data_IF_254883496113
#
_entry.id   IF_254883496113
#
_cell.length_a   1.000
_cell.length_b   1.000
_cell.length_c   1.000
_cell.angle_alpha   90.00
_cell.angle_beta   90.00
_cell.angle_gamma   90.00
#
_symmetry.space_group_name_H-M   'P 1'
#
loop_
_entity.id
_entity.type
_entity.pdbx_description
1 polymer ?
#
# COMPACT_ATOMS: atom_id res chain seq x y z
N UNK A 1 -1.33 2.75 -5.70
CA UNK A 1 -0.05 2.46 -5.09
C UNK A 1 1.08 2.06 -6.14
N UNK A 2 2.11 3.42 -5.67
CA UNK A 2 2.98 3.77 -7.16
C UNK A 2 3.89 2.57 -6.72
N UNK A 3 3.54 1.99 -8.42
CA UNK A 3 4.23 1.05 -8.96
C UNK A 3 5.85 1.45 -9.34
N UNK A 4 7.03 0.87 -8.52
CA UNK A 4 8.14 0.75 -8.64
C UNK A 4 8.68 0.36 -10.33
N UNK A 5 8.72 -0.56 -10.97
CA UNK A 5 8.66 -1.46 -11.79
C UNK A 5 7.96 -2.76 -12.36
N UNK A 6 8.31 -2.72 -13.30
CA UNK A 6 7.69 -3.97 -14.18
C UNK A 6 8.74 -4.86 -14.90
N UNK A 7 8.84 -5.96 -14.50
CA UNK A 7 10.05 -6.90 -15.12
C UNK A 7 9.29 -8.34 -15.21
N UNK A 8 9.39 -8.62 -16.97
CA UNK A 8 9.05 -10.53 -16.80
C UNK A 8 7.51 -10.34 -16.63
N UNK A 9 6.48 -9.89 -16.45
CA UNK A 9 5.25 -9.78 -15.60
C UNK A 9 5.05 -9.89 -14.27
N UNK A 10 6.38 -9.24 -13.85
CA UNK A 10 6.09 -8.78 -11.76
C UNK A 10 6.20 -7.34 -11.83
N UNK A 11 4.84 -7.27 -11.12
CA UNK A 11 4.94 -5.68 -10.84
C UNK A 11 5.05 -5.52 -9.73
N UNK A 12 6.57 -5.11 -9.32
CA UNK A 12 6.96 -4.51 -8.11
C UNK A 12 6.51 -3.20 -7.65
N UNK A 13 5.80 -3.13 -6.03
CA UNK A 13 5.11 -1.59 -5.76
C UNK A 13 5.28 -1.83 -4.53
N UNK A 14 4.79 -0.49 -3.96
CA UNK A 14 5.31 -0.37 -1.96
C UNK A 14 4.21 0.52 -1.52
N UNK A 15 3.99 0.39 -0.75
CA UNK A 15 2.62 1.83 -0.10
C UNK A 15 3.50 2.87 0.82
N UNK A 16 3.38 4.05 0.31
CA UNK A 16 4.17 5.22 0.69
C UNK A 16 4.38 5.60 1.44
N UNK A 17 4.68 4.74 3.02
CA UNK A 17 4.89 5.03 4.05
C UNK A 17 5.74 3.74 4.75
N UNK A 18 6.36 3.01 4.00
CA UNK A 18 7.43 2.33 4.23
C UNK A 18 8.22 2.59 5.44
N UNK A 19 8.83 2.09 6.18
CA UNK A 19 10.00 2.76 6.89
C UNK A 19 10.72 0.95 6.76
N UNK A 20 12.25 1.64 7.00
CA UNK A 20 13.04 0.52 6.99
C UNK A 20 12.85 -0.24 8.57
N UNK A 21 12.68 -1.97 7.80
CA UNK A 21 13.02 -2.28 6.36
C UNK A 21 12.21 -2.53 5.35
N UNK A 22 13.03 -1.88 4.51
CA UNK A 22 11.48 -1.67 2.86
C UNK A 22 11.13 -3.01 2.33
N UNK A 23 9.57 -3.06 2.50
CA UNK A 23 9.32 -3.61 1.99
C UNK A 23 8.47 -3.83 0.75
N UNK A 24 8.73 -4.59 0.23
CA UNK A 24 8.24 -4.54 -1.19
C UNK A 24 6.95 -5.86 -1.97
N UNK A 25 5.99 -4.80 -2.15
CA UNK A 25 4.74 -6.40 -2.47
C UNK A 25 5.45 -6.41 -4.39
N UNK A 26 4.86 -7.65 -4.76
CA UNK A 26 5.20 -8.17 -5.77
C UNK A 26 4.11 -9.34 -6.36
N UNK A 27 3.64 -8.79 -7.81
CA UNK A 27 2.68 -9.53 -8.47
C UNK A 27 2.90 -10.38 -9.71
N UNK A 28 2.69 -11.71 -9.78
CA UNK A 28 3.12 -12.45 -10.70
C UNK A 28 1.85 -12.90 -11.40
N UNK A 29 0.90 -12.98 -12.17
CA UNK A 29 -0.02 -13.47 -12.10
C UNK A 29 -1.06 -13.56 -11.01
N UNK A 30 -1.42 -14.80 -10.71
CA UNK A 30 -2.34 -14.84 -9.33
C UNK A 30 -1.74 -14.84 -8.09
N UNK A 31 -0.18 -14.96 -8.68
CA UNK A 31 0.68 -14.91 -6.78
C UNK A 31 0.74 -13.71 -6.35
N UNK A 32 1.27 -13.77 -5.01
CA UNK A 32 1.68 -12.45 -4.68
C UNK A 32 2.39 -12.37 -3.21
N UNK A 33 3.64 -12.06 -3.22
CA UNK A 33 3.96 -11.89 -2.07
C UNK A 33 4.87 -10.59 -1.43
N UNK A 34 5.41 -10.41 -0.49
CA UNK A 34 5.82 -9.78 0.20
C UNK A 34 7.38 -10.20 0.63
N UNK A 35 8.20 -8.99 -0.16
CA UNK A 35 9.53 -8.86 0.40
C UNK A 35 9.69 -8.12 1.82
N UNK A 36 11.10 -8.34 2.56
CA UNK A 36 12.11 -7.21 3.10
C UNK A 36 13.04 -7.27 2.16
N UNK A 37 13.75 -6.14 1.65
CA UNK A 37 14.96 -6.09 1.02
C UNK A 37 15.84 -5.70 2.19
N UNK A 38 17.07 -5.72 2.15
CA UNK A 38 18.19 -5.39 3.18
C UNK A 38 19.39 -5.81 2.65
N UNK A 39 20.39 -4.74 3.30
CA UNK A 39 21.46 -5.13 2.79
C UNK A 39 22.02 -5.16 4.30
N UNK A 40 22.95 -6.38 4.01
CA UNK A 40 23.81 -6.87 4.49
C UNK A 40 25.56 -7.11 4.19
N UNK A 41 26.28 -6.95 4.62
CA UNK A 41 27.45 -6.75 4.01
C UNK A 41 28.13 -6.08 2.59
N UNK A 42 27.13 -5.19 2.66
CA UNK A 42 27.83 -4.50 0.82
C UNK A 42 26.46 -5.75 -0.03
N UNK A 43 25.70 -6.51 0.51
CA UNK A 43 24.85 -7.85 -0.31
C UNK A 43 23.51 -7.11 0.14
N UNK A 44 22.96 -6.92 -1.26
CA UNK A 44 21.45 -7.45 -1.02
C UNK A 44 20.62 -8.35 -0.81
N UNK A 45 19.78 -8.47 0.19
CA UNK A 45 19.10 -9.92 0.57
C UNK A 45 17.44 -9.58 0.19
N UNK A 46 16.61 -10.30 0.00
CA UNK A 46 15.20 -10.77 -0.50
C UNK A 46 14.77 -11.31 0.64
N UNK A 47 13.97 -10.92 1.71
CA UNK A 47 13.89 -12.03 2.62
C UNK A 47 12.17 -12.17 2.67
N UNK A 48 11.42 -13.49 2.29
CA UNK A 48 10.29 -13.68 1.86
C UNK A 48 9.47 -13.23 3.67
N UNK A 49 8.79 -12.39 3.71
CA UNK A 49 7.83 -12.07 4.67
C UNK A 49 6.52 -12.67 4.67
N UNK A 50 5.94 -12.26 3.64
CA UNK A 50 4.84 -13.42 3.34
C UNK A 50 4.59 -13.99 1.94
N UNK A 51 4.17 -15.04 2.45
CA UNK A 51 3.85 -15.56 0.60
C UNK A 51 2.26 -16.50 0.71
N UNK A 52 1.57 -15.76 0.14
CA UNK A 52 0.00 -15.86 0.26
C UNK A 52 -0.16 -16.87 -1.02
N UNK A 53 0.43 -17.09 -2.60
CA UNK A 53 -0.14 -17.74 -3.34
C UNK A 53 1.03 -18.66 -4.01
N UNK A 54 2.32 -18.95 -3.33
CA UNK A 54 3.53 -19.49 -3.97
C UNK A 54 4.67 -19.18 -4.02
N UNK A 55 5.73 -19.41 -3.75
CA UNK A 55 7.41 -18.82 -3.60
C UNK A 55 7.82 -18.24 -5.05
N UNK A 56 8.32 -17.00 -5.04
CA UNK A 56 8.83 -16.34 -6.32
C UNK A 56 10.32 -15.78 -5.62
N UNK A 57 10.93 -16.52 -6.13
CA UNK A 57 12.63 -16.19 -5.92
C UNK A 57 12.66 -14.98 -6.45
N UNK A 58 13.48 -14.25 -5.88
CA UNK A 58 14.03 -12.56 -5.82
C UNK A 58 15.33 -12.74 -6.46
N UNK A 59 16.37 -12.84 -6.90
CA UNK A 59 17.62 -13.13 -6.75
C UNK A 59 18.32 -11.53 -6.57
N UNK A 60 19.79 -11.73 -6.18
CA UNK A 60 20.46 -10.91 -5.40
C UNK A 60 20.34 -9.57 -6.25
N UNK A 61 20.63 -9.75 -7.85
CA UNK A 61 20.42 -8.74 -8.55
C UNK A 61 19.19 -7.93 -8.84
N UNK A 62 18.23 -8.42 -8.99
CA UNK A 62 17.01 -7.91 -8.77
C UNK A 62 16.59 -7.29 -7.37
N UNK A 63 16.84 -8.04 -6.39
CA UNK A 63 16.73 -7.01 -5.06
C UNK A 63 17.31 -6.23 -5.13
N UNK A 64 18.97 -5.84 -5.42
CA UNK A 64 19.59 -4.50 -5.34
C UNK A 64 18.43 -3.60 -6.45
N UNK A 65 18.46 -3.97 -7.42
CA UNK A 65 17.16 -3.01 -8.69
C UNK A 65 16.36 -2.37 -8.12
N UNK A 66 15.78 -3.21 -6.98
CA UNK A 66 14.49 -3.19 -5.76
C UNK A 66 14.80 -2.39 -4.88
N UNK A 67 15.86 -2.27 -4.35
CA UNK A 67 16.15 -1.24 -3.54
C UNK A 67 16.65 0.09 -3.84
N UNK A 68 17.39 -0.04 -5.01
CA UNK A 68 17.50 0.92 -5.66
C UNK A 68 17.33 2.04 -5.90
N UNK A 69 15.96 1.48 -6.63
CA UNK A 69 14.40 2.11 -7.09
C UNK A 69 13.19 2.89 -6.14
N UNK A 70 13.23 2.08 -5.02
CA UNK A 70 12.64 2.05 -3.58
C UNK A 70 13.26 3.56 -3.31
N UNK A 71 14.53 3.16 -2.72
CA UNK A 71 15.16 4.16 -2.18
C UNK A 71 15.30 5.49 -3.17
N UNK A 72 15.87 5.89 -4.62
CA UNK A 72 15.50 6.70 -4.89
C UNK A 72 14.43 7.40 -5.18
N UNK A 73 13.03 6.33 -5.15
CA UNK A 73 12.09 7.26 -4.72
C UNK A 73 11.60 8.19 -3.10
N UNK A 74 12.20 7.27 -2.33
CA UNK A 74 12.45 7.55 -0.76
C UNK A 74 13.15 8.61 -1.03
N UNK A 75 14.29 8.97 -1.37
CA UNK A 75 14.95 10.22 -1.62
C UNK A 75 14.26 11.52 -2.37
N UNK A 76 13.33 11.28 -3.28
CA UNK A 76 12.82 12.03 -3.80
C UNK A 76 11.42 12.34 -3.36
N UNK A 77 10.97 11.94 -2.20
CA UNK A 77 10.41 12.26 -1.22
C UNK A 77 10.40 13.17 0.58
N UNK A 78 11.00 14.07 0.12
CA UNK A 78 11.11 15.47 1.03
C UNK A 78 10.27 15.96 1.86
N UNK A 79 8.57 15.21 1.07
CA UNK A 79 7.48 15.33 1.94
C UNK A 79 6.82 14.35 1.85
N UNK A 80 6.84 12.76 2.36
CA UNK A 80 5.63 11.88 2.17
C UNK A 80 4.64 12.39 2.87
N UNK A 81 3.44 12.77 1.87
CA UNK A 81 2.16 12.85 2.40
C UNK A 81 1.16 11.81 3.08
N UNK A 82 1.17 12.00 4.58
CA UNK A 82 0.69 10.95 5.03
C UNK A 82 -0.35 11.10 5.85
N UNK A 83 -1.58 10.06 6.15
CA UNK A 83 -2.88 10.91 6.99
C UNK A 83 -2.63 10.59 8.56
N UNK A 84 -3.03 11.61 9.01
CA UNK A 84 -2.32 11.46 10.56
C UNK A 84 -4.11 11.61 11.25
N UNK A 85 -5.22 11.73 10.42
CA UNK A 85 -6.40 11.62 11.36
C UNK A 85 -7.28 11.47 10.23
N UNK A 86 -8.55 10.46 11.01
CA UNK A 86 -9.71 9.99 9.71
C UNK A 86 -11.02 10.18 10.71
N UNK A 87 -11.89 10.54 10.19
CA UNK A 87 -13.18 10.50 11.21
C UNK A 87 -14.32 9.74 10.14
N UNK A 88 -15.26 9.52 10.44
CA UNK A 88 -16.47 8.62 10.20
C UNK A 88 -17.27 9.92 9.91
N UNK A 89 -18.11 9.97 8.64
CA UNK A 89 -18.52 11.09 8.22
C UNK A 89 -20.62 10.39 7.97
N UNK A 90 -20.14 9.05 7.31
CA UNK A 90 -21.87 8.21 7.30
C UNK A 90 -21.58 8.27 5.88
N UNK A 91 -22.17 6.78 5.10
CA UNK A 91 -22.34 5.73 4.44
C UNK A 91 -20.97 5.44 4.59
N UNK A 92 -20.25 5.16 3.38
CA UNK A 92 -18.65 4.86 3.44
C UNK A 92 -18.18 5.30 3.01
N UNK A 93 -18.16 6.87 3.50
CA UNK A 93 -17.47 8.35 3.83
C UNK A 93 -16.24 8.64 4.96
N UNK A 94 -15.12 8.47 4.94
CA UNK A 94 -14.11 9.49 5.89
C UNK A 94 -13.78 11.05 5.00
N UNK A 95 -13.68 11.07 6.54
CA UNK A 95 -12.93 12.77 6.41
C UNK A 95 -11.35 12.64 6.87
N UNK A 96 -10.66 12.66 5.63
CA UNK A 96 -9.23 12.50 6.11
C UNK A 96 -8.60 13.73 6.54
N UNK A 97 -7.67 13.88 7.54
CA UNK A 97 -6.80 14.43 7.81
C UNK A 97 -5.12 14.20 7.15
N UNK A 98 -4.53 15.33 6.41
CA UNK A 98 -3.28 14.85 5.98
C UNK A 98 -2.55 15.62 6.64
N UNK A 99 -0.76 15.12 6.47
CA UNK A 99 -0.02 15.83 7.63
C UNK A 99 0.70 16.82 7.00
N UNK A 100 0.48 17.64 5.95
CA UNK A 100 0.30 18.73 5.81
C UNK A 100 -0.84 20.29 5.94
N UNK A 101 -1.98 19.04 6.74
CA UNK A 101 -2.76 19.89 7.27
C UNK A 101 -4.37 20.07 6.88
N UNK A 102 -4.14 19.54 5.39
CA UNK A 102 -5.32 19.62 4.51
C UNK A 102 -6.25 18.66 4.98
N UNK A 103 -7.71 18.79 4.94
CA UNK A 103 -8.72 17.81 4.68
C UNK A 103 -9.45 17.56 3.67
N UNK A 104 -10.25 16.31 3.28
CA UNK A 104 -10.75 15.94 2.66
C UNK A 104 -11.47 14.90 3.04
N UNK A 105 -12.89 14.70 2.42
CA UNK A 105 -13.91 13.81 2.26
C UNK A 105 -13.82 12.71 1.01
N UNK A 106 -13.96 11.74 1.65
CA UNK A 106 -13.35 10.39 0.81
C UNK A 106 -14.50 9.69 0.56
N UNK A 107 -15.49 9.47 -0.53
CA UNK A 107 -16.11 8.50 -0.47
C UNK A 107 -15.60 7.37 -1.02
N UNK A 108 -15.68 5.94 -0.47
CA UNK A 108 -15.13 4.70 -0.90
C UNK A 108 -16.05 4.03 -1.53
N UNK A 109 -17.64 4.32 -1.48
CA UNK A 109 -18.40 3.48 -1.94
C UNK A 109 -18.60 3.43 -3.35
N UNK A 110 -18.52 3.93 -4.22
CA UNK A 110 -18.07 4.22 -5.92
C UNK A 110 -17.19 3.34 -6.12
N UNK A 111 -15.81 3.21 -5.44
CA UNK A 111 -15.14 2.16 -5.67
C UNK A 111 -15.23 1.17 -5.12
N UNK A 112 -15.67 0.70 -4.21
CA UNK A 112 -15.79 -1.08 -3.77
C UNK A 112 -16.99 -1.43 -4.63
N UNK A 113 -18.14 -0.90 -4.91
CA UNK A 113 -19.09 -1.14 -6.37
C UNK A 113 -18.37 -1.34 -7.66
N UNK A 114 -17.70 -0.41 -8.00
CA UNK A 114 -17.43 -0.61 -9.43
C UNK A 114 -16.30 -1.96 -9.17
N UNK A 115 -15.38 -2.20 -8.31
CA UNK A 115 -14.40 -3.54 -8.55
C UNK A 115 -14.83 -4.02 -7.16
N UNK A 116 -15.86 -4.95 -7.41
CA UNK A 116 -16.67 -6.42 -6.34
C UNK A 116 -15.55 -7.57 -6.21
N UNK A 117 -15.05 -7.47 -4.92
CA UNK A 117 -14.05 -7.67 -4.67
C UNK A 117 -14.53 -9.03 -3.44
N UNK A 118 -14.89 -10.47 -2.94
CA UNK A 118 -15.06 -10.88 -1.90
C UNK A 118 -14.46 -10.45 -0.47
N UNK A 119 -13.16 -9.75 -0.66
CA UNK A 119 -12.30 -8.92 0.50
C UNK A 119 -12.96 -8.04 0.70
N UNK A 120 -13.25 -6.97 -0.28
CA UNK A 120 -14.05 -5.68 0.01
C UNK A 120 -15.29 -5.64 0.19
N UNK A 121 -15.82 -6.55 -0.50
CA UNK A 121 -17.29 -6.23 0.03
C UNK A 121 -18.05 -6.57 1.36
N UNK A 122 -17.51 -7.38 2.30
CA UNK A 122 -18.08 -7.18 2.96
C UNK A 122 -17.70 -5.52 3.90
N UNK A 123 -16.91 -4.74 3.17
CA UNK A 123 -16.99 -3.15 3.97
C UNK A 123 -18.26 -2.26 3.25
N UNK A 124 -19.06 -2.62 2.33
CA UNK A 124 -20.81 -2.33 2.23
C UNK A 124 -21.13 -2.26 3.36
N UNK A 125 -21.28 -2.49 4.32
CA UNK A 125 -21.89 -2.79 5.59
C UNK A 125 -20.87 -1.84 6.44
N UNK A 126 -22.09 -0.37 6.30
CA UNK A 126 -21.31 0.56 7.25
C UNK A 126 -20.76 0.24 9.15
N UNK A 127 -21.17 -1.02 9.50
CA UNK A 127 -20.56 -1.37 10.94
C UNK A 127 -18.99 -1.56 10.42
N UNK A 128 -18.75 -2.71 9.68
CA UNK A 128 -17.95 -3.14 9.47
C UNK A 128 -16.55 -1.84 8.75
N UNK A 129 -17.28 -1.10 7.77
CA UNK A 129 -16.44 -0.33 7.01
C UNK A 129 -16.16 0.92 8.42
N UNK A 130 -16.69 1.21 9.47
CA UNK A 130 -16.21 1.76 10.77
C UNK A 130 -14.70 1.14 11.05
N UNK A 131 -14.49 0.15 11.26
CA UNK A 131 -13.65 -0.96 11.74
C UNK A 131 -12.04 -0.41 11.06
N UNK A 132 -12.28 0.78 10.07
CA UNK A 132 -10.79 1.31 9.96
C UNK A 132 -10.00 1.62 11.01
N UNK A 133 -8.71 1.50 10.76
CA UNK A 133 -7.14 2.23 11.53
C UNK A 133 -6.43 3.33 10.90
N UNK A 134 -5.49 3.60 11.20
CA UNK A 134 -4.78 5.03 10.64
C UNK A 134 -3.00 3.53 11.44
N UNK A 135 -2.46 2.87 10.04
CA UNK A 135 -1.38 2.78 10.47
C UNK A 135 -0.35 2.92 9.49
N UNK A 136 0.91 3.89 9.57
CA UNK A 136 1.79 3.82 9.37
C UNK A 136 1.84 5.10 7.98
N UNK A 137 0.30 5.95 9.00
CA UNK A 137 -0.10 7.14 7.54
C UNK A 137 -1.16 6.79 6.79
N UNK A 138 -0.98 5.24 6.71
CA UNK A 138 -2.40 4.91 5.87
C UNK A 138 -3.55 4.59 6.25
N UNK A 139 -4.82 4.66 5.51
CA UNK A 139 -5.56 4.02 6.34
C UNK A 139 -5.90 2.87 5.84
N UNK A 140 -6.35 2.13 7.20
CA UNK A 140 -6.35 0.47 6.61
C UNK A 140 -7.62 0.16 7.18
N UNK A 141 -8.04 -1.24 6.59
CA UNK A 141 -9.34 -1.90 6.84
C UNK A 141 -8.74 -3.29 6.94
N UNK A 142 -9.21 -4.04 8.36
CA UNK A 142 -8.98 -5.65 8.42
C UNK A 142 -7.40 -5.60 9.03
N UNK A 143 -7.37 -6.75 9.66
CA UNK A 143 -5.73 -7.25 10.65
C UNK A 143 -4.75 -7.45 9.38
N UNK A 144 -4.74 -8.15 8.23
CA UNK A 144 -4.03 -7.87 7.08
C UNK A 144 -3.79 -6.68 6.08
N UNK A 145 -4.57 -5.99 6.59
CA UNK A 145 -4.99 -4.77 5.14
C UNK A 145 -5.64 -5.34 4.28
N UNK A 146 -6.37 -5.39 4.57
CA UNK A 146 -7.54 -6.56 3.15
C UNK A 146 -7.70 -5.26 2.65
N UNK A 147 -8.22 -3.69 2.90
CA UNK A 147 -8.78 -2.93 2.18
C UNK A 147 -7.07 -1.37 2.55
N UNK A 148 -6.47 -1.11 1.51
CA UNK A 148 -5.74 -0.05 1.72
C UNK A 148 -6.25 0.78 0.40
N UNK A 149 -5.83 1.75 0.18
CA UNK A 149 -5.26 2.60 -0.38
C UNK A 149 -4.59 3.61 -0.86
N UNK A 150 -3.31 4.03 -2.00
CA UNK A 150 -2.53 5.14 -1.85
C UNK A 150 -3.18 5.79 -1.44
N UNK A 151 -2.13 7.15 -0.60
CA UNK A 151 -2.47 8.59 0.62
C UNK A 151 -2.95 9.10 -1.00
N UNK A 152 -1.79 9.13 -1.91
CA UNK A 152 -1.82 10.22 -3.14
C UNK A 152 -2.91 10.36 -4.08
N UNK A 153 -3.74 9.12 -4.35
CA UNK A 153 -5.39 8.84 -4.59
C UNK A 153 -6.30 9.55 -3.92
N UNK A 154 -6.22 9.46 -2.21
CA UNK A 154 -7.08 10.06 -1.46
C UNK A 154 -7.33 11.36 -1.25
N UNK A 155 -5.01 12.26 -0.88
CA UNK A 155 -5.09 13.40 -1.01
C UNK A 155 -6.17 14.25 -2.28
N UNK A 156 -6.13 13.29 -3.90
CA UNK A 156 -5.98 14.12 -4.99
C UNK A 156 -8.00 13.91 -4.76
N UNK A 157 -8.65 12.66 -4.04
CA UNK A 157 -9.92 12.41 -3.95
C UNK A 157 -10.34 11.63 -5.44
N UNK A 158 -9.54 10.89 -5.89
CA UNK A 158 -9.48 9.64 -6.92
C UNK A 158 -9.33 8.43 -6.46
N UNK A 159 -10.47 7.42 -6.52
CA UNK A 159 -10.18 6.36 -6.37
C UNK A 159 -11.29 5.75 -7.57
N UNK A 160 -9.92 5.18 -8.48
CA UNK A 160 -10.08 4.47 -9.78
C UNK A 160 -9.54 2.99 -9.52
#
# INVERSE_FOLDING_TARGET
MPKIFEYFGFVFFFYSNEHEPIHVHVIHGDRQLVYEIILEDGNFKALVRRNVKGYLPLSQHDAGIVYEETGALHANQEKIMTIVDAVYTGGLSLSLTFSDGIVRVVDFESFIKKYPHPQYDRYLDPDCFQTFSIENGNVVWGKDWDMIFPVEDLYNGHLD
#
